data_IF_117973899551
#
_entry.id   IF_117973899551
#
_cell.length_a   1.000
_cell.length_b   1.000
_cell.length_c   1.000
_cell.angle_alpha   90.00
_cell.angle_beta   90.00
_cell.angle_gamma   90.00
#
_symmetry.space_group_name_H-M   'P 1'
#
loop_
_entity.id
_entity.type
_entity.pdbx_description
1 polymer ?
#
# COMPACT_ATOMS: atom_id res chain seq x y z
N UNK A 1 -4.20 12.60 12.48
CA UNK A 1 -4.21 10.81 12.66
C UNK A 1 -5.33 10.68 11.35
N UNK A 2 -4.94 9.93 10.25
CA UNK A 2 -6.68 9.68 9.80
C UNK A 2 -7.42 8.92 10.42
N UNK A 3 -8.56 8.23 10.16
CA UNK A 3 -9.41 7.22 10.48
C UNK A 3 -8.94 5.90 10.33
N UNK A 4 -8.04 5.81 9.16
CA UNK A 4 -7.41 4.69 8.84
C UNK A 4 -6.25 4.19 9.82
N UNK A 5 -5.35 5.67 10.24
CA UNK A 5 -4.24 5.37 11.16
C UNK A 5 -4.79 5.11 12.52
N UNK A 6 -5.75 5.73 13.16
CA UNK A 6 -6.10 5.48 14.46
C UNK A 6 -6.42 3.77 15.22
N UNK A 7 -6.43 2.85 14.27
CA UNK A 7 -6.30 1.44 14.68
C UNK A 7 -5.46 0.53 14.84
N UNK A 8 -4.15 1.71 14.44
CA UNK A 8 -2.40 1.16 14.93
C UNK A 8 -1.87 0.91 16.00
N UNK A 9 -1.62 -0.01 16.56
CA UNK A 9 -0.97 -0.07 17.85
C UNK A 9 0.35 -0.70 17.85
N UNK A 10 0.95 -0.61 18.90
CA UNK A 10 2.32 -1.43 19.52
C UNK A 10 3.01 -1.44 17.85
N UNK A 11 3.36 -2.81 18.49
CA UNK A 11 5.32 -2.97 16.59
C UNK A 11 3.87 -2.54 15.61
N UNK A 12 3.22 -3.16 15.24
CA UNK A 12 2.20 -2.54 14.11
C UNK A 12 1.96 -0.69 13.97
N UNK A 13 2.15 -0.48 14.79
CA UNK A 13 2.09 1.29 14.75
C UNK A 13 3.75 1.35 14.48
N UNK A 14 4.62 1.08 14.94
CA UNK A 14 5.71 1.52 14.70
C UNK A 14 6.67 1.16 13.11
N UNK A 15 6.11 -0.44 13.01
CA UNK A 15 6.19 -0.91 11.51
C UNK A 15 5.39 0.64 10.57
N UNK A 16 4.13 0.96 10.70
CA UNK A 16 3.64 1.79 9.41
C UNK A 16 4.36 3.17 9.95
N UNK A 17 4.46 3.69 11.04
CA UNK A 17 5.55 4.88 11.21
C UNK A 17 7.27 4.43 10.09
N UNK A 18 7.31 3.49 10.25
CA UNK A 18 8.73 3.22 9.38
C UNK A 18 8.55 2.87 7.60
N UNK A 19 7.40 2.29 7.35
CA UNK A 19 6.81 2.80 5.77
C UNK A 19 6.11 3.32 5.11
N UNK A 20 5.46 3.85 6.07
CA UNK A 20 4.18 4.75 5.53
C UNK A 20 5.14 6.28 4.83
N UNK A 21 4.46 6.69 3.78
CA UNK A 21 4.83 8.02 2.66
C UNK A 21 3.97 8.90 3.05
N UNK A 22 4.62 10.57 2.47
CA UNK A 22 3.48 11.16 1.77
C UNK A 22 2.63 10.52 0.55
N UNK A 23 1.25 10.26 0.63
CA UNK A 23 0.34 10.04 -0.75
C UNK A 23 1.05 10.45 -1.77
N UNK A 24 1.60 9.78 -3.01
CA UNK A 24 1.67 9.95 -4.01
C UNK A 24 1.16 9.21 -5.37
N UNK A 25 1.38 9.94 -5.75
CA UNK A 25 0.36 9.46 -6.88
C UNK A 25 1.37 8.39 -8.21
N UNK A 26 1.23 6.95 -8.20
CA UNK A 26 1.64 6.35 -8.98
C UNK A 26 1.15 5.98 -10.06
N UNK A 27 1.90 5.61 -11.18
CA UNK A 27 1.41 5.39 -12.33
C UNK A 27 1.54 3.81 -12.64
N UNK A 28 0.76 2.81 -13.28
CA UNK A 28 0.57 1.67 -13.60
C UNK A 28 0.33 1.59 -15.49
N UNK A 29 1.13 0.51 -15.65
CA UNK A 29 1.42 0.76 -17.38
C UNK A 29 0.64 -0.17 -17.98
N UNK A 30 -0.77 -0.77 -17.82
CA UNK A 30 -1.72 -1.66 -18.66
C UNK A 30 -2.82 -1.18 -18.25
N UNK A 31 -3.13 -0.53 -17.13
CA UNK A 31 -4.66 -0.06 -16.99
C UNK A 31 -4.54 1.10 -16.04
N UNK A 32 -3.75 1.69 -15.94
CA UNK A 32 -3.59 2.83 -15.01
C UNK A 32 -3.95 4.27 -15.94
N UNK A 33 -4.04 4.33 -16.87
CA UNK A 33 -4.41 5.30 -18.05
C UNK A 33 -5.93 5.76 -17.87
N UNK A 34 -6.61 5.01 -17.28
CA UNK A 34 -8.29 4.78 -17.26
C UNK A 34 -9.02 5.69 -15.84
N UNK A 35 -7.62 5.51 -14.65
CA UNK A 35 -8.22 6.32 -13.26
C UNK A 35 -6.91 7.51 -13.05
N UNK A 36 -6.28 7.53 -14.14
CA UNK A 36 -4.94 8.45 -13.80
C UNK A 36 -3.68 7.82 -12.64
N UNK A 37 -3.91 6.92 -11.91
CA UNK A 37 -2.77 6.14 -11.24
C UNK A 37 -3.48 5.83 -10.08
N UNK A 38 -2.82 5.40 -9.14
CA UNK A 38 -2.96 4.96 -7.65
C UNK A 38 -2.13 5.73 -6.95
N UNK A 39 -2.61 5.81 -5.21
CA UNK A 39 -2.16 6.75 -4.33
C UNK A 39 -1.12 5.92 -3.28
N UNK A 40 -0.18 5.91 -3.63
CA UNK A 40 1.41 4.98 -3.01
C UNK A 40 1.22 5.80 -1.84
N UNK A 41 0.63 5.01 -0.38
CA UNK A 41 0.91 5.36 0.92
C UNK A 41 1.96 4.66 2.01
N UNK A 42 2.71 3.45 1.52
CA UNK A 42 3.75 2.64 1.93
C UNK A 42 4.54 2.18 0.76
N UNK A 43 5.93 2.19 1.38
CA UNK A 43 6.65 1.55 0.62
C UNK A 43 7.86 0.80 1.48
N UNK A 44 8.08 -0.61 1.33
CA UNK A 44 9.19 -1.31 2.16
C UNK A 44 9.55 -2.50 1.02
N UNK A 45 10.45 -2.46 1.26
CA UNK A 45 11.85 -3.79 -0.33
C UNK A 45 11.11 -2.78 -1.07
N UNK A 46 10.89 -4.13 -1.78
CA UNK A 46 10.06 -4.38 -3.30
C UNK A 46 8.64 -4.41 -3.43
N UNK A 47 7.97 -3.81 -1.84
CA UNK A 47 6.18 -3.67 -1.97
C UNK A 47 6.10 -2.70 -1.78
N UNK A 48 4.85 -2.12 -2.53
CA UNK A 48 4.20 -1.14 -2.19
C UNK A 48 2.48 -1.17 -1.88
N UNK A 49 2.07 -0.25 -0.82
CA UNK A 49 0.92 -0.28 -0.41
C UNK A 49 0.52 0.69 -1.14
N UNK A 50 -0.61 0.67 -1.79
CA UNK A 50 -1.42 2.16 -2.57
C UNK A 50 -3.07 1.77 -2.57
N UNK A 51 -3.78 3.09 -2.05
CA UNK A 51 -5.21 2.95 -2.43
C UNK A 51 -5.86 3.23 -4.12
N UNK A 52 -6.98 2.68 -4.12
CA UNK A 52 -7.13 2.28 -5.64
C UNK A 52 -8.27 3.06 -5.49
N UNK A 53 -8.58 3.88 -5.83
CA UNK A 53 -10.04 5.20 -5.85
C UNK A 53 -11.37 4.71 -6.81
N UNK A 54 -10.85 3.59 -7.20
CA UNK A 54 -11.91 3.38 -8.32
C UNK A 54 -12.71 2.15 -7.97
N UNK A 55 -11.72 1.47 -7.05
CA UNK A 55 -12.59 -0.19 -5.97
C UNK A 55 -12.78 0.74 -4.30
N UNK A 56 -12.40 1.56 -4.30
CA UNK A 56 -12.27 2.03 -2.74
C UNK A 56 -11.74 1.25 -2.18
N UNK A 57 -10.42 0.70 -1.85
CA UNK A 57 -9.50 -0.17 -1.09
C UNK A 57 -7.80 -0.14 -1.35
N UNK A 58 -7.37 -0.59 -0.11
CA UNK A 58 -6.04 -0.62 0.10
C UNK A 58 -5.02 -2.06 -0.67
N UNK A 59 -4.29 -2.01 -1.51
CA UNK A 59 -4.19 -3.54 -1.96
C UNK A 59 -2.20 -3.52 -1.74
N UNK A 60 -1.62 -4.55 -2.14
CA UNK A 60 -0.56 -4.24 -1.86
C UNK A 60 0.11 -5.08 -3.50
N UNK A 61 1.53 -4.66 -4.00
CA UNK A 61 2.06 -4.86 -5.30
C UNK A 61 3.54 -4.73 -5.34
N UNK A 62 4.07 -5.35 -5.41
CA UNK A 62 5.52 -5.32 -6.18
C UNK A 62 5.98 -4.10 -6.88
N UNK A 63 7.10 -3.72 -6.56
CA UNK A 63 7.68 -2.49 -7.65
C UNK A 63 8.79 -3.08 -8.25
N UNK A 64 8.79 -2.48 -9.84
CA UNK A 64 10.73 -2.47 -9.96
C UNK A 64 11.18 -0.80 -9.84
N UNK A 65 10.31 -0.60 -10.20
CA UNK A 65 10.52 1.17 -10.61
C UNK A 65 9.76 1.87 -9.92
N UNK A 66 10.35 2.73 -8.73
CA UNK A 66 9.76 3.84 -7.94
C UNK A 66 8.31 4.50 -8.61
N UNK A 67 7.47 4.53 -8.38
CA UNK A 67 6.09 4.89 -9.38
C UNK A 67 5.69 4.54 -10.10
N UNK A 68 5.80 3.19 -9.70
CA UNK A 68 5.69 1.91 -10.85
C UNK A 68 4.85 1.37 -10.81
N UNK A 69 3.44 0.65 -10.39
CA UNK A 69 3.70 -0.73 -9.78
C UNK A 69 3.42 -1.90 -10.71
N UNK A 70 3.38 -2.83 -10.25
CA UNK A 70 3.84 -4.19 -11.53
C UNK A 70 2.39 -4.68 -11.62
N UNK A 71 1.31 -5.32 -10.35
CA UNK A 71 0.41 -5.52 -10.76
C UNK A 71 -0.79 -4.79 -9.87
N UNK A 72 -2.13 -4.86 -10.45
CA UNK A 72 -3.54 -4.29 -10.15
C UNK A 72 -4.23 -4.95 -9.81
N UNK A 73 -4.87 -4.70 -8.41
CA UNK A 73 -5.31 -5.39 -7.37
C UNK A 73 -7.27 -4.70 -6.89
N UNK A 74 -7.91 -5.28 -7.50
CA UNK A 74 -9.22 -4.42 -6.82
C UNK A 74 -9.96 -4.55 -5.38
N UNK A 75 -9.17 -5.15 -4.60
CA UNK A 75 -9.56 -5.56 -3.46
C UNK A 75 -9.98 -4.16 -2.81
N UNK A 76 -10.71 -4.21 -2.02
CA UNK A 76 -11.92 -3.24 -0.98
C UNK A 76 -11.08 -3.07 0.25
N UNK A 77 -10.32 -3.55 0.88
CA UNK A 77 -9.52 -3.69 2.03
C UNK A 77 -9.38 -2.64 2.73
N UNK A 78 -9.91 -2.48 4.28
CA UNK A 78 -9.34 -1.21 4.85
C UNK A 78 -7.89 -1.23 4.89
N UNK A 79 -7.16 -0.19 4.76
CA UNK A 79 -5.54 0.02 5.26
C UNK A 79 -5.04 -0.74 6.75
N UNK A 80 -5.44 -1.03 7.48
CA UNK A 80 -4.90 -1.99 8.73
C UNK A 80 -4.74 -3.50 7.95
N UNK A 81 -5.69 -3.92 6.89
CA UNK A 81 -5.54 -5.38 6.57
C UNK A 81 -4.69 -5.44 5.76
N UNK A 82 -4.02 -4.52 4.75
CA UNK A 82 -3.38 -4.17 4.14
C UNK A 82 -1.89 -4.33 4.64
N UNK A 83 -2.04 -3.57 5.98
CA UNK A 83 -0.55 -3.50 6.40
C UNK A 83 -0.28 -4.79 8.04
N UNK A 84 -1.77 -5.15 8.31
CA UNK A 84 -1.27 -6.53 8.79
C UNK A 84 -1.11 -7.90 8.10
N UNK A 85 -0.99 -7.57 6.65
CA UNK A 85 -1.08 -8.66 6.10
C UNK A 85 0.77 -8.77 5.18
N UNK A 86 1.25 -7.42 5.05
CA UNK A 86 2.59 -6.77 4.50
C UNK A 86 3.46 -7.40 6.36
N UNK A 87 3.08 -6.84 7.46
CA UNK A 87 3.83 -7.01 8.47
C UNK A 87 3.96 -8.65 8.86
N UNK A 88 2.79 -9.17 8.49
CA UNK A 88 2.93 -10.84 8.74
C UNK A 88 4.29 -11.57 7.79
N UNK A 89 4.28 -11.08 6.00
CA UNK A 89 5.33 -11.19 5.39
C UNK A 89 6.79 -11.31 5.79
N UNK A 90 6.76 -10.05 6.42
CA UNK A 90 8.04 -9.42 7.25
C UNK A 90 8.05 -10.26 8.14
N UNK A 91 7.14 -10.62 8.50
CA UNK A 91 7.87 -11.27 10.34
C UNK A 91 8.07 -13.22 10.15
N UNK A 92 7.18 -13.50 9.09
CA UNK A 92 7.40 -14.78 9.06
C UNK A 92 8.70 -15.09 8.11
N UNK A 93 8.94 -14.61 7.08
CA UNK A 93 9.98 -14.28 6.25
C UNK A 93 11.73 -14.35 7.40
N UNK A 94 11.44 -14.99 8.42
CA UNK A 94 12.82 -14.85 9.70
C UNK A 94 12.80 -16.17 10.42
#
# INVERSE_FOLDING_TARGET
>A
MSRGESEFEGELLSFWNLIRIKPQKWEEKEYGGEGGGFWAVAVFETEVVYYNDIEDGFNISEYETYGQIKEYWGNQDELIWAIKRLYKRVKGNK
#
